data_IF_339522481447
#
_entry.id   IF_339522481447
#
_cell.length_a   1.000
_cell.length_b   1.000
_cell.length_c   1.000
_cell.angle_alpha   90.00
_cell.angle_beta   90.00
_cell.angle_gamma   90.00
#
_symmetry.space_group_name_H-M   'P 1'
#
loop_
_entity.id
_entity.type
_entity.pdbx_description
1 polymer ?
#
# COMPACT_ATOMS: atom_id res chain seq x y z
N UNK A 1 11.37 14.33 -35.04
CA UNK A 1 12.63 13.12 -34.37
C UNK A 1 12.21 13.69 -33.26
N UNK A 2 11.31 12.27 -32.20
CA UNK A 2 10.38 12.75 -31.28
C UNK A 2 12.12 12.29 -30.09
N UNK A 3 12.34 12.98 -28.94
CA UNK A 3 13.39 12.89 -28.76
C UNK A 3 12.76 12.30 -27.11
N UNK A 4 13.33 10.99 -27.11
CA UNK A 4 13.16 9.70 -26.24
C UNK A 4 13.45 10.45 -24.61
N UNK A 5 12.15 10.67 -23.68
CA UNK A 5 12.05 10.86 -22.47
C UNK A 5 12.37 9.48 -21.72
N UNK A 6 14.10 9.31 -21.52
CA UNK A 6 13.68 7.90 -20.38
C UNK A 6 13.32 8.52 -19.08
N UNK A 7 12.47 7.22 -19.02
CA UNK A 7 11.62 7.41 -17.51
C UNK A 7 12.62 7.09 -16.84
N UNK A 8 13.27 7.77 -15.78
CA UNK A 8 14.67 7.18 -14.90
C UNK A 8 13.82 6.29 -14.07
N UNK A 9 14.80 4.92 -13.96
CA UNK A 9 14.19 4.13 -12.83
C UNK A 9 14.53 4.63 -11.48
N UNK A 10 13.43 5.21 -10.77
CA UNK A 10 13.30 5.57 -9.23
C UNK A 10 12.88 4.30 -9.46
N UNK A 11 14.09 3.58 -8.40
CA UNK A 11 12.77 2.07 -7.27
C UNK A 11 11.81 3.09 -6.19
N UNK A 12 10.85 2.79 -5.93
CA UNK A 12 9.92 3.73 -5.64
C UNK A 12 10.35 2.83 -4.07
N UNK A 13 11.18 3.30 -3.54
CA UNK A 13 11.34 2.88 -2.29
C UNK A 13 10.78 3.78 -1.24
N UNK A 14 9.93 2.49 -0.48
CA UNK A 14 9.34 3.36 0.60
C UNK A 14 8.80 4.23 1.27
N UNK A 15 8.29 5.20 0.08
CA UNK A 15 7.39 6.17 0.14
C UNK A 15 5.96 5.47 0.42
N UNK A 16 5.88 5.13 1.87
CA UNK A 16 4.65 3.74 2.34
C UNK A 16 3.12 4.71 2.00
N UNK A 17 2.68 4.17 0.39
CA UNK A 17 0.65 4.15 0.38
C UNK A 17 0.03 4.26 1.07
N UNK A 18 0.54 4.75 2.33
CA UNK A 18 -0.82 4.68 3.73
C UNK A 18 -1.97 5.26 3.48
N UNK A 19 -3.00 4.98 3.19
CA UNK A 19 -4.27 5.61 3.46
C UNK A 19 -5.14 5.64 4.34
N UNK A 20 -5.92 6.04 5.03
CA UNK A 20 -6.97 6.18 5.65
C UNK A 20 -8.61 5.65 5.06
N UNK A 21 -9.04 4.77 4.79
CA UNK A 21 -10.07 4.33 4.80
C UNK A 21 -11.57 4.88 5.15
N UNK A 22 -12.22 5.64 4.36
CA UNK A 22 -13.09 6.42 5.39
C UNK A 22 -14.42 5.54 5.23
N UNK A 23 -15.30 4.94 6.05
CA UNK A 23 -16.36 4.69 6.35
C UNK A 23 -16.26 3.20 6.46
N UNK A 24 -15.01 2.44 7.03
CA UNK A 24 -15.23 1.11 7.61
C UNK A 24 -13.47 1.03 8.44
N UNK A 25 -14.12 -0.34 9.46
CA UNK A 25 -13.23 -0.77 10.00
C UNK A 25 -12.59 -2.02 9.26
N UNK A 26 -11.03 -2.06 8.71
CA UNK A 26 -9.73 -1.33 9.57
C UNK A 26 -9.75 0.30 9.16
N UNK A 27 -9.17 0.76 9.52
CA UNK A 27 -9.04 2.66 9.45
C UNK A 27 -7.87 3.08 8.09
N UNK A 28 -6.96 1.70 7.94
CA UNK A 28 -5.47 2.09 7.18
C UNK A 28 -5.30 1.17 6.12
N UNK A 29 -4.89 1.18 5.34
CA UNK A 29 -4.51 0.28 4.28
C UNK A 29 -3.06 0.98 3.75
N UNK A 30 -1.69 0.02 4.11
CA UNK A 30 -0.42 -0.33 3.35
C UNK A 30 -0.15 -0.40 2.87
N UNK A 31 0.32 0.10 1.14
CA UNK A 31 0.85 -0.68 0.25
C UNK A 31 2.28 -1.11 0.46
N UNK A 32 2.79 -1.99 0.41
CA UNK A 32 4.21 -2.42 0.00
C UNK A 32 4.68 -3.55 -0.88
N UNK A 33 5.01 -2.74 -2.14
CA UNK A 33 5.12 -3.40 -3.55
C UNK A 33 3.77 -3.75 -3.84
N UNK A 34 3.75 -5.70 -4.39
CA UNK A 34 2.41 -6.34 -4.52
C UNK A 34 1.99 -6.12 -2.70
N UNK A 35 1.96 -5.96 -1.82
CA UNK A 35 0.80 -6.87 -1.06
C UNK A 35 0.21 -4.82 -0.53
N UNK A 36 -0.94 -5.82 0.20
CA UNK A 36 -1.51 -4.78 0.41
C UNK A 36 -2.19 -5.05 2.13
N UNK A 37 -1.55 -3.86 3.33
CA UNK A 37 -1.87 -4.56 4.64
C UNK A 37 -3.19 -3.48 5.28
N UNK A 38 -3.85 -4.54 6.14
CA UNK A 38 -5.34 -3.65 6.52
C UNK A 38 -4.62 -3.10 7.82
N UNK A 39 -4.71 -2.51 8.45
CA UNK A 39 -4.56 -2.16 9.72
C UNK A 39 -5.23 -1.18 10.43
N UNK A 40 -4.73 -1.19 11.91
CA UNK A 40 -5.44 -0.12 12.76
C UNK A 40 -3.79 0.15 13.86
N UNK A 41 -4.33 1.38 14.28
CA UNK A 41 -3.17 1.65 15.16
C UNK A 41 -4.47 1.81 17.03
N UNK A 42 -4.19 0.94 17.65
CA UNK A 42 -4.41 0.99 18.83
C UNK A 42 -3.57 1.51 20.16
N UNK A 43 -3.82 2.65 20.57
CA UNK A 43 -2.61 3.52 21.46
C UNK A 43 -1.23 3.53 21.30
N UNK A 44 -0.27 2.39 21.55
CA UNK A 44 0.82 2.53 21.00
C UNK A 44 1.41 0.81 20.64
N UNK A 45 -0.10 0.42 19.88
CA UNK A 45 -0.24 -1.06 18.94
C UNK A 45 -0.48 -1.14 17.61
N UNK A 46 -0.23 -1.57 16.69
CA UNK A 46 -0.82 -1.69 15.68
C UNK A 46 -0.90 -2.76 15.23
N UNK A 47 -2.38 -3.04 15.13
CA UNK A 47 -3.24 -4.55 14.83
C UNK A 47 -3.27 -4.43 13.43
N UNK A 48 -3.02 -5.35 12.86
CA UNK A 48 -2.59 -6.10 11.89
C UNK A 48 -3.77 -6.88 11.55
N UNK A 49 -5.07 -7.00 10.29
CA UNK A 49 -6.08 -7.74 10.02
C UNK A 49 -6.12 -8.43 8.97
N UNK A 50 -5.60 -8.08 8.02
CA UNK A 50 -5.34 -8.67 6.95
C UNK A 50 -3.99 -8.49 6.21
N UNK A 51 -3.24 -9.16 5.79
CA UNK A 51 -2.10 -9.28 4.30
C UNK A 51 -2.24 -10.00 3.07
N UNK A 52 -2.47 -9.40 1.89
CA UNK A 52 -3.06 -9.36 0.75
C UNK A 52 -2.46 -9.35 -0.06
N UNK A 53 -2.05 -10.01 -1.45
CA UNK A 53 -1.05 -10.21 -2.48
C UNK A 53 -1.94 -9.87 -3.31
N UNK A 54 -1.60 -8.85 -4.35
CA UNK A 54 -2.43 -8.06 -5.13
C UNK A 54 -2.79 -8.90 -6.26
N UNK A 55 -2.19 -10.06 -6.48
CA UNK A 55 -2.95 -11.21 -7.54
C UNK A 55 -3.72 -11.89 -7.07
N UNK A 56 -3.97 -12.19 -5.83
CA UNK A 56 -4.79 -13.14 -4.92
C UNK A 56 -5.94 -12.43 -3.80
N UNK A 57 -6.72 -11.27 -4.85
CA UNK A 57 -7.75 -10.23 -4.18
C UNK A 57 -9.43 -10.79 -4.85
N UNK A 58 -9.24 -12.01 -5.93
CA UNK A 58 -9.97 -12.22 -6.46
C UNK A 58 -10.05 -14.07 -6.57
N UNK A 59 -10.43 -14.63 -5.33
CA UNK A 59 -11.02 -16.18 -5.62
C UNK A 59 -11.86 -16.25 -4.33
#
# INVERSE_FOLDING_TARGET
>A
MHNSSRNSATPDNLAGDVKRLTNFTPEYRLRVGDYRILFEIDNSAIIIYRVKHRRNAYS
#
